data_IF_730462042118
#
_entry.id   IF_730462042118
#
_cell.length_a   1.000
_cell.length_b   1.000
_cell.length_c   1.000
_cell.angle_alpha   90.00
_cell.angle_beta   90.00
_cell.angle_gamma   90.00
#
_symmetry.space_group_name_H-M   'P 1'
#
loop_
_entity.id
_entity.type
_entity.pdbx_description
1 polymer ?
#
# COMPACT_ATOMS: atom_id res chain seq x y z
N UNK A 1 3.74 39.25 40.31
CA UNK A 1 3.26 38.51 38.82
C UNK A 1 4.28 37.65 37.94
N UNK A 2 4.39 36.49 38.84
CA UNK A 2 5.01 35.45 37.61
C UNK A 2 4.66 34.51 37.18
N UNK A 3 4.89 34.68 35.99
CA UNK A 3 4.44 34.06 34.85
C UNK A 3 4.75 32.63 34.95
N UNK A 4 3.59 31.83 34.18
CA UNK A 4 3.07 30.55 34.43
C UNK A 4 4.33 29.98 33.29
N UNK A 5 5.42 29.33 33.32
CA UNK A 5 5.66 28.30 32.26
C UNK A 5 4.83 27.31 31.93
N UNK A 6 4.37 27.29 30.97
CA UNK A 6 3.35 26.04 30.31
C UNK A 6 4.34 24.88 29.61
N UNK A 7 4.54 23.84 30.75
CA UNK A 7 5.17 22.68 30.33
C UNK A 7 3.94 22.25 29.25
N UNK A 8 5.11 21.45 28.35
CA UNK A 8 4.68 21.62 27.03
C UNK A 8 5.11 20.15 27.12
N UNK A 9 4.42 18.57 27.67
CA UNK A 9 4.39 17.72 28.05
C UNK A 9 4.60 17.51 26.32
N UNK A 10 6.11 16.49 25.67
CA UNK A 10 6.55 16.20 24.88
C UNK A 10 5.85 14.43 24.99
N UNK A 11 4.48 14.80 24.13
CA UNK A 11 4.02 13.39 23.96
C UNK A 11 4.79 12.12 23.39
N UNK A 12 5.54 11.02 23.72
CA UNK A 12 6.54 10.61 22.79
C UNK A 12 5.32 9.37 22.87
N UNK A 13 4.35 9.30 22.94
CA UNK A 13 3.37 8.46 22.60
C UNK A 13 2.06 8.89 23.28
N UNK A 14 1.50 9.29 21.96
CA UNK A 14 -0.26 9.88 22.16
C UNK A 14 -1.45 9.21 23.29
N UNK A 15 -1.40 10.22 23.98
CA UNK A 15 -2.04 9.70 25.57
C UNK A 15 -3.11 8.33 25.26
N UNK A 16 -2.93 6.97 25.68
CA UNK A 16 -3.97 6.01 25.31
C UNK A 16 -5.43 6.18 26.60
N UNK A 17 -6.10 7.28 26.37
CA UNK A 17 -7.38 7.25 26.72
C UNK A 17 -7.77 6.23 26.33
N UNK A 18 -8.29 5.23 27.06
CA UNK A 18 -8.99 3.80 27.80
C UNK A 18 -9.95 4.01 26.00
N UNK A 19 -9.27 3.22 24.94
CA UNK A 19 -10.20 3.10 23.60
C UNK A 19 -10.85 2.43 23.21
N UNK A 20 -12.43 2.44 23.22
CA UNK A 20 -13.29 1.38 21.96
C UNK A 20 -12.90 1.09 20.93
N UNK A 21 -11.40 1.30 20.16
CA UNK A 21 -10.94 1.48 18.93
C UNK A 21 -10.08 0.29 18.22
N UNK A 22 -10.01 0.05 17.09
CA UNK A 22 -9.58 -0.64 16.03
C UNK A 22 -7.58 -0.57 16.65
N UNK A 23 -7.15 -1.65 16.10
CA UNK A 23 -5.92 -2.14 16.57
C UNK A 23 -5.22 -1.72 15.13
N UNK A 24 -4.08 -1.23 14.88
CA UNK A 24 -3.50 -0.82 13.76
C UNK A 24 -2.21 -1.43 13.49
N UNK A 25 -1.46 -2.42 12.79
CA UNK A 25 -0.09 -2.51 12.52
C UNK A 25 0.46 -1.53 10.96
N UNK A 26 0.85 -0.84 10.73
CA UNK A 26 1.32 0.00 9.32
C UNK A 26 2.72 -0.02 8.95
N UNK A 27 3.44 -0.20 7.88
CA UNK A 27 4.66 -1.00 7.38
C UNK A 27 4.60 -0.38 6.47
N UNK A 28 5.95 0.64 6.76
CA UNK A 28 6.51 1.60 5.59
C UNK A 28 7.40 0.42 4.74
N UNK A 29 7.39 0.17 3.25
CA UNK A 29 8.40 -0.64 2.31
C UNK A 29 8.79 0.44 1.62
N UNK A 30 10.44 0.65 1.79
CA UNK A 30 10.79 2.00 1.22
C UNK A 30 11.84 1.96 0.25
N UNK A 31 11.64 2.33 -0.73
CA UNK A 31 12.56 2.07 -1.90
C UNK A 31 14.17 3.08 -0.88
N UNK A 32 15.22 2.82 -1.44
CA UNK A 32 16.21 3.49 -0.47
C UNK A 32 17.49 4.02 -1.12
N UNK A 33 16.84 4.07 -3.09
CA UNK A 33 17.91 4.02 -3.79
C UNK A 33 17.96 5.43 -3.94
N UNK A 34 19.03 6.01 -4.88
CA UNK A 34 19.51 7.14 -5.28
C UNK A 34 18.57 8.51 -5.56
N UNK A 35 17.62 8.05 -5.98
CA UNK A 35 16.12 8.65 -6.93
C UNK A 35 15.47 9.19 -5.67
N UNK A 36 15.41 8.40 -4.79
CA UNK A 36 13.79 8.28 -3.41
C UNK A 36 14.57 9.39 -2.49
N UNK A 37 15.77 10.31 -2.39
CA UNK A 37 15.87 11.21 -1.49
C UNK A 37 14.83 12.20 -0.63
N UNK A 38 14.57 13.11 -2.00
CA UNK A 38 13.26 13.52 -1.67
C UNK A 38 12.13 13.12 -0.88
N UNK A 39 11.89 11.90 -0.83
CA UNK A 39 10.66 10.75 -0.44
C UNK A 39 11.10 10.70 0.89
N UNK A 40 11.96 10.01 1.02
CA UNK A 40 12.83 9.39 2.65
C UNK A 40 12.43 10.89 3.44
N UNK A 41 13.06 12.01 2.83
CA UNK A 41 12.88 13.41 3.76
C UNK A 41 11.83 13.76 4.10
N UNK A 42 11.01 13.93 2.94
CA UNK A 42 9.57 14.04 3.12
C UNK A 42 8.63 13.24 3.84
N UNK A 43 9.02 11.52 4.34
CA UNK A 43 8.63 10.90 5.26
C UNK A 43 9.11 11.25 6.67
N UNK A 44 10.06 11.33 6.74
CA UNK A 44 10.87 11.99 7.97
C UNK A 44 10.69 12.77 8.62
N UNK A 45 9.85 13.77 7.77
CA UNK A 45 9.71 15.32 8.18
C UNK A 45 8.66 15.38 8.91
N UNK A 46 7.60 14.08 7.98
CA UNK A 46 6.09 14.52 8.45
C UNK A 46 5.63 12.86 9.56
N UNK A 47 6.18 12.19 9.43
CA UNK A 47 5.73 11.06 10.42
C UNK A 47 5.52 11.07 11.59
N UNK A 48 5.47 12.30 12.48
CA UNK A 48 4.84 12.95 13.63
C UNK A 48 4.03 13.20 13.08
N UNK A 49 3.52 13.87 12.01
CA UNK A 49 2.13 14.35 11.95
C UNK A 49 0.93 13.11 11.19
N UNK A 50 1.74 12.22 10.34
CA UNK A 50 1.33 11.38 10.18
C UNK A 50 0.60 10.15 11.32
N UNK A 51 1.10 9.94 12.14
CA UNK A 51 0.90 9.31 13.46
C UNK A 51 -0.26 10.24 14.78
N UNK A 52 0.32 11.14 14.60
CA UNK A 52 -0.65 11.75 15.44
C UNK A 52 -2.05 12.17 14.38
N UNK A 53 -1.86 12.46 13.42
CA UNK A 53 -3.69 12.71 12.55
C UNK A 53 -4.18 11.28 12.89
N UNK A 54 -3.70 9.90 12.70
CA UNK A 54 -4.26 8.89 12.70
C UNK A 54 -4.26 8.41 13.95
N UNK A 55 -3.91 8.66 14.95
CA UNK A 55 -4.20 7.94 16.59
C UNK A 55 -5.61 9.30 16.56
N UNK A 56 -5.03 10.77 16.52
CA UNK A 56 -6.24 11.38 17.07
C UNK A 56 -7.88 11.35 16.05
N UNK A 57 -7.24 11.10 15.07
CA UNK A 57 -9.14 10.58 14.04
C UNK A 57 -9.60 9.52 14.19
N UNK A 58 -8.69 8.38 14.28
CA UNK A 58 -9.03 6.95 14.35
C UNK A 58 -9.19 6.19 16.26
N UNK A 59 -8.64 7.20 16.62
CA UNK A 59 -8.41 6.50 18.24
C UNK A 59 -7.72 5.47 18.35
N UNK A 60 -7.00 4.99 17.40
CA UNK A 60 -6.62 3.56 16.90
C UNK A 60 -4.91 3.02 18.26
N UNK A 61 -4.92 2.26 18.48
CA UNK A 61 -3.26 1.49 19.13
C UNK A 61 -2.84 1.45 17.64
N UNK A 62 -2.24 2.04 17.34
CA UNK A 62 -0.90 2.26 16.16
C UNK A 62 0.33 1.44 16.87
N UNK A 63 0.84 1.02 15.96
CA UNK A 63 2.64 0.85 15.71
C UNK A 63 2.88 0.78 14.08
N UNK A 64 4.08 0.82 14.42
CA UNK A 64 5.19 1.20 12.90
C UNK A 64 6.15 0.42 13.02
N UNK A 65 6.29 0.06 11.62
CA UNK A 65 7.70 -1.02 11.24
C UNK A 65 8.33 0.15 9.95
N UNK A 66 9.61 -0.78 9.93
CA UNK A 66 10.46 0.17 8.68
C UNK A 66 11.18 -1.00 8.02
N UNK A 67 10.90 -1.23 6.60
CA UNK A 67 11.40 -1.57 5.52
C UNK A 67 11.98 -1.27 5.05
N UNK A 68 13.58 -1.10 4.70
CA UNK A 68 14.01 -0.32 3.95
C UNK A 68 14.79 -1.65 2.99
N UNK A 69 14.91 -1.21 1.73
CA UNK A 69 15.58 -1.89 0.44
C UNK A 69 15.91 -0.95 -0.42
N UNK A 70 17.02 -1.25 -1.21
CA UNK A 70 17.88 -1.58 -2.34
C UNK A 70 18.04 -2.42 -3.35
N UNK A 71 19.06 -2.76 -3.72
CA UNK A 71 19.47 -3.73 -4.78
C UNK A 71 20.47 -4.95 -4.17
N UNK A 72 20.99 -5.85 -5.08
CA UNK A 72 21.07 -6.98 -4.83
C UNK A 72 22.84 -6.52 -5.32
N UNK A 73 23.86 -7.45 -5.08
CA UNK A 73 25.24 -7.05 -5.55
C UNK A 73 25.09 -7.77 -7.05
N UNK A 74 25.84 -7.19 -7.94
CA UNK A 74 26.55 -6.27 -7.91
C UNK A 74 26.07 -5.13 -7.77
N UNK A 75 24.54 -4.73 -7.96
CA UNK A 75 24.65 -2.94 -7.99
C UNK A 75 24.51 -2.90 -6.75
N UNK A 76 24.22 -3.02 -5.67
CA UNK A 76 24.49 -2.63 -4.95
C UNK A 76 25.06 -3.59 -3.73
N UNK A 77 26.27 -2.36 -3.13
CA UNK A 77 27.35 -3.91 -2.13
C UNK A 77 27.02 -3.55 -1.16
N UNK A 78 26.10 -2.85 -0.28
CA UNK A 78 26.05 -2.24 1.04
C UNK A 78 24.65 -3.41 1.60
N UNK A 79 23.04 -3.03 1.16
CA UNK A 79 22.52 -4.29 1.69
C UNK A 79 21.90 -4.36 0.67
N UNK A 80 20.41 -5.48 0.87
CA UNK A 80 19.63 -5.24 -0.22
C UNK A 80 18.40 -4.67 0.77
N UNK A 81 18.22 -5.38 2.04
CA UNK A 81 17.00 -4.98 2.64
C UNK A 81 17.27 -4.86 4.40
N UNK A 82 17.01 -3.80 4.83
CA UNK A 82 17.22 -3.55 6.55
C UNK A 82 15.52 -3.67 7.29
N UNK A 83 15.69 -4.63 8.39
CA UNK A 83 14.00 -4.54 8.81
C UNK A 83 13.69 -4.04 9.66
N UNK A 84 13.18 -3.17 10.58
CA UNK A 84 12.52 -3.12 12.20
C UNK A 84 11.43 -2.97 12.15
N UNK A 85 11.34 -3.73 12.84
CA UNK A 85 10.14 -4.51 13.36
C UNK A 85 9.01 -3.49 14.27
N UNK A 86 8.02 -3.94 14.75
CA UNK A 86 6.47 -2.80 15.26
C UNK A 86 7.13 -2.56 16.40
N UNK A 87 7.53 -0.69 16.62
CA UNK A 87 7.53 0.00 16.97
C UNK A 87 6.03 0.97 18.22
N UNK A 88 6.19 1.03 18.88
CA UNK A 88 4.48 1.67 19.55
C UNK A 88 5.50 3.34 19.43
N UNK A 89 6.53 4.01 19.18
CA UNK A 89 7.50 4.99 19.57
C UNK A 89 7.59 5.55 18.16
N UNK A 90 6.93 6.91 17.71
CA UNK A 90 6.92 7.93 16.57
C UNK A 90 8.31 7.80 16.61
N UNK A 91 9.14 8.60 17.95
CA UNK A 91 10.44 8.90 18.03
C UNK A 91 11.63 8.21 17.29
N UNK A 92 11.22 6.44 17.80
CA UNK A 92 12.09 5.72 16.74
C UNK A 92 11.97 5.43 15.74
N UNK A 93 10.63 5.66 15.05
CA UNK A 93 10.56 5.28 13.70
C UNK A 93 11.47 6.57 13.03
N UNK A 94 11.15 7.80 13.85
CA UNK A 94 11.40 8.85 13.11
C UNK A 94 13.01 9.13 13.07
N UNK A 95 13.44 8.20 14.30
CA UNK A 95 15.03 7.57 14.59
C UNK A 95 15.33 6.79 13.27
N UNK A 96 14.53 5.88 12.57
CA UNK A 96 15.18 4.71 11.64
C UNK A 96 14.85 5.59 10.20
N UNK A 97 13.91 6.64 10.13
CA UNK A 97 13.80 7.36 8.76
C UNK A 97 14.82 8.33 8.61
N UNK A 98 15.52 8.85 9.55
CA UNK A 98 16.46 9.65 9.74
C UNK A 98 18.22 9.11 9.28
N UNK A 99 18.27 7.83 9.69
CA UNK A 99 19.09 6.85 9.03
C UNK A 99 19.10 6.13 7.83
N UNK A 100 18.02 6.72 7.29
CA UNK A 100 17.40 6.22 5.62
C UNK A 100 18.30 7.20 4.63
N UNK A 101 19.65 6.49 3.74
CA UNK A 101 19.97 7.36 3.00
C UNK A 101 19.67 7.37 1.50
N UNK A 102 19.49 7.61 0.88
CA UNK A 102 19.28 7.77 -0.67
C UNK A 102 20.70 7.27 -1.44
N UNK A 103 20.69 5.96 -1.83
CA UNK A 103 22.25 5.45 -2.07
C UNK A 103 21.89 3.99 -3.14
N UNK A 104 22.81 3.77 -4.44
CA UNK A 104 23.05 2.71 -4.50
C UNK A 104 21.55 2.71 -6.29
N UNK A 105 21.25 0.93 -5.85
CA UNK A 105 20.71 0.99 -7.37
C UNK A 105 21.75 0.60 -8.84
N UNK A 106 21.56 0.80 -9.84
CA UNK A 106 22.50 0.75 -11.03
C UNK A 106 21.80 0.90 -12.72
N UNK A 107 20.60 -0.66 -12.28
CA UNK A 107 20.38 -1.08 -13.67
C UNK A 107 18.75 -0.74 -14.03
N UNK A 108 18.66 -0.08 -12.87
CA UNK A 108 16.93 0.66 -12.97
C UNK A 108 15.55 -0.14 -12.17
N UNK A 109 15.48 -1.93 -12.10
CA UNK A 109 14.92 -2.39 -11.36
C UNK A 109 15.32 -2.59 -9.91
N UNK A 110 15.04 -3.23 -8.76
CA UNK A 110 15.20 -2.74 -7.17
C UNK A 110 14.68 -4.17 -6.87
N UNK A 111 15.41 -4.31 -5.70
CA UNK A 111 15.00 -5.45 -4.15
C UNK A 111 13.73 -5.40 -3.70
N UNK A 112 12.60 -4.82 -4.79
CA UNK A 112 11.43 -4.69 -4.51
C UNK A 112 10.68 -6.20 -3.81
N UNK A 113 10.70 -6.95 -4.13
CA UNK A 113 10.56 -8.09 -3.81
C UNK A 113 10.56 -8.81 -2.48
N UNK A 114 12.07 -8.69 -2.30
CA UNK A 114 12.68 -9.27 -0.68
C UNK A 114 12.22 -8.39 0.05
N UNK A 115 11.52 -6.93 0.11
CA UNK A 115 11.37 -5.92 0.60
C UNK A 115 9.64 -6.11 0.94
N UNK A 116 8.62 -6.65 0.28
CA UNK A 116 7.54 -7.49 0.34
C UNK A 116 7.96 -8.75 1.14
N UNK A 117 8.89 -9.75 0.74
CA UNK A 117 8.97 -10.60 1.64
C UNK A 117 9.24 -10.26 3.07
N UNK A 118 10.10 -9.75 3.46
CA UNK A 118 10.57 -9.42 4.51
C UNK A 118 9.38 -8.87 5.52
N UNK A 119 7.58 -7.86 4.64
CA UNK A 119 6.92 -7.28 5.89
C UNK A 119 6.37 -9.03 5.97
N UNK A 120 6.12 -10.17 5.36
CA UNK A 120 5.44 -11.30 5.74
C UNK A 120 5.95 -11.92 6.82
N UNK A 121 7.13 -11.68 7.42
CA UNK A 121 8.30 -11.97 8.69
C UNK A 121 8.19 -11.17 9.86
N UNK A 122 7.45 -9.74 10.08
CA UNK A 122 7.31 -9.15 11.00
C UNK A 122 6.20 -9.32 11.61
N UNK A 123 6.25 -8.98 13.19
CA UNK A 123 5.86 -9.01 13.97
C UNK A 123 3.77 -8.93 14.33
N UNK A 124 3.09 -8.83 13.46
CA UNK A 124 2.18 -8.78 13.26
C UNK A 124 1.09 -8.75 14.47
N UNK A 125 0.52 -7.94 14.50
CA UNK A 125 -0.56 -8.25 15.65
C UNK A 125 -2.27 -8.89 14.78
N UNK A 126 -2.51 -10.26 15.25
CA UNK A 126 -3.79 -11.24 15.43
C UNK A 126 -4.89 -10.23 14.69
N UNK A 127 -5.35 -9.28 15.58
CA UNK A 127 -6.53 -8.61 15.60
C UNK A 127 -6.60 -7.40 14.98
N UNK A 128 -5.05 -6.98 14.56
CA UNK A 128 -5.08 -5.66 13.74
C UNK A 128 -5.58 -5.38 12.42
N UNK A 129 -5.86 -4.54 12.41
CA UNK A 129 -5.99 -3.59 10.52
C UNK A 129 -4.53 -3.88 10.26
N UNK A 130 -4.22 -4.36 9.19
CA UNK A 130 -3.01 -4.50 8.85
C UNK A 130 -2.75 -3.84 7.40
N UNK A 131 -1.89 -2.91 7.40
CA UNK A 131 -1.26 -2.14 6.07
C UNK A 131 0.10 -2.41 5.88
N UNK A 132 0.44 -2.35 4.27
CA UNK A 132 1.65 -2.25 4.34
C UNK A 132 1.36 -0.78 3.21
N UNK A 133 2.45 -0.27 3.36
CA UNK A 133 2.60 1.08 2.18
C UNK A 133 4.01 0.84 1.25
N UNK A 134 4.19 0.49 0.22
CA UNK A 134 4.90 0.35 -0.41
C UNK A 134 5.01 1.99 -1.16
N UNK A 135 6.60 2.52 -1.20
CA UNK A 135 6.85 3.76 -1.50
C UNK A 135 8.08 3.19 -2.92
N UNK A 136 7.95 3.30 -4.06
CA UNK A 136 8.72 2.94 -5.23
C UNK A 136 8.60 3.92 -6.51
N UNK A 137 10.08 4.10 -6.93
CA UNK A 137 10.08 4.62 -8.07
C UNK A 137 10.39 3.46 -9.44
N UNK A 138 10.54 2.31 -9.39
CA UNK A 138 11.06 1.15 -9.84
C UNK A 138 10.40 0.10 -9.74
N UNK A 139 10.50 -0.81 -10.86
CA UNK A 139 9.98 -2.51 -10.70
C UNK A 139 10.37 -3.03 -9.91
N UNK A 140 10.03 -4.34 -9.62
CA UNK A 140 11.06 -5.36 -9.32
C UNK A 140 12.11 -6.27 -10.21
N UNK A 141 13.00 -6.71 -10.03
CA UNK A 141 13.62 -7.46 -11.35
C UNK A 141 13.03 -8.69 -11.72
N UNK A 142 13.31 -8.85 -13.05
CA UNK A 142 12.09 -9.69 -13.87
C UNK A 142 11.15 -9.24 -14.62
N UNK A 143 10.59 -8.45 -14.29
CA UNK A 143 9.56 -7.61 -14.95
C UNK A 143 9.88 -7.50 -16.39
N UNK A 144 10.63 -6.71 -16.45
CA UNK A 144 11.20 -6.29 -17.46
C UNK A 144 13.00 -6.71 -17.92
N UNK A 145 13.17 -7.60 -19.01
CA UNK A 145 14.54 -7.69 -19.03
C UNK A 145 15.35 -6.71 -19.34
N UNK A 146 14.84 -5.54 -20.09
CA UNK A 146 15.62 -4.56 -20.76
C UNK A 146 16.36 -3.82 -19.82
N UNK A 147 17.82 -3.93 -19.65
CA UNK A 147 18.58 -3.07 -18.68
C UNK A 147 18.68 -3.63 -17.52
N UNK A 148 17.72 -5.05 -16.97
CA UNK A 148 17.83 -5.61 -15.79
C UNK A 148 19.07 -6.19 -15.85
N UNK A 149 19.69 -6.10 -14.64
CA UNK A 149 21.23 -7.21 -14.04
C UNK A 149 20.61 -8.63 -13.79
N UNK A 150 19.18 -8.70 -12.81
CA UNK A 150 18.96 -10.01 -12.95
C UNK A 150 17.10 -9.86 -13.34
N UNK A 151 17.59 -10.37 -14.87
CA UNK A 151 15.98 -10.50 -15.80
C UNK A 151 15.02 -11.75 -15.48
N UNK A 152 16.12 -12.72 -14.85
CA UNK A 152 15.32 -14.36 -14.37
C UNK A 152 14.87 -13.84 -13.26
N UNK A 153 14.86 -12.60 -12.03
CA UNK A 153 14.13 -12.36 -11.39
C UNK A 153 14.97 -12.02 -10.37
N UNK A 154 14.38 -11.97 -8.96
CA UNK A 154 14.97 -11.49 -7.70
C UNK A 154 16.22 -13.12 -7.33
N UNK A 155 17.39 -12.53 -6.66
CA UNK A 155 18.54 -13.24 -6.62
C UNK A 155 17.86 -14.03 -5.90
N UNK A 156 17.62 -14.01 -4.63
CA UNK A 156 17.34 -14.98 -3.26
C UNK A 156 15.99 -15.60 -3.90
N UNK A 157 15.45 -15.84 -5.28
CA UNK A 157 14.32 -16.65 -5.42
C UNK A 157 12.90 -16.39 -5.18
N UNK A 158 12.66 -14.87 -4.78
CA UNK A 158 11.67 -14.66 -4.14
C UNK A 158 10.71 -14.15 -5.56
N UNK A 159 9.29 -14.16 -5.45
CA UNK A 159 8.46 -14.12 -6.31
C UNK A 159 7.56 -12.98 -5.77
N UNK A 160 7.36 -11.80 -5.99
CA UNK A 160 6.77 -10.41 -5.51
C UNK A 160 5.29 -11.37 -5.56
N UNK A 161 4.44 -11.58 -6.99
CA UNK A 161 2.97 -11.97 -7.03
C UNK A 161 2.63 -12.86 -5.87
N UNK A 162 3.13 -14.11 -6.12
CA UNK A 162 3.56 -14.91 -4.49
C UNK A 162 3.08 -14.49 -3.36
N UNK A 163 4.28 -13.39 -3.06
CA UNK A 163 4.30 -12.76 -1.57
C UNK A 163 3.37 -11.98 -1.61
N UNK A 164 2.30 -11.36 -2.92
CA UNK A 164 1.15 -10.54 -2.62
C UNK A 164 0.23 -11.44 -2.12
N UNK A 165 -0.54 -12.26 -2.87
CA UNK A 165 -1.15 -13.30 -2.63
C UNK A 165 -0.80 -13.57 -0.94
N UNK A 166 0.57 -14.06 -0.61
CA UNK A 166 0.40 -14.67 0.86
C UNK A 166 0.27 -13.65 1.84
N UNK A 167 0.28 -12.16 1.32
CA UNK A 167 -0.34 -10.86 2.33
C UNK A 167 -1.14 -10.93 2.20
N UNK A 168 -2.24 -11.09 1.06
CA UNK A 168 -3.77 -11.48 1.22
C UNK A 168 -4.01 -12.44 1.62
N UNK A 169 -3.58 -13.42 1.60
CA UNK A 169 -4.10 -14.67 2.80
C UNK A 169 -3.78 -14.13 4.21
N UNK A 170 -2.86 -13.40 4.57
CA UNK A 170 -2.70 -13.20 5.97
C UNK A 170 -3.18 -11.99 6.56
N UNK A 171 -4.49 -11.19 5.49
CA UNK A 171 -5.30 -10.21 5.62
C UNK A 171 -4.39 -8.81 5.60
N UNK A 172 -3.11 -9.01 5.18
CA UNK A 172 -2.28 -7.63 4.69
C UNK A 172 -2.36 -6.90 3.41
N UNK A 173 -2.77 -5.39 3.82
CA UNK A 173 -3.53 -4.73 2.58
C UNK A 173 -2.10 -4.06 2.42
N UNK A 174 -1.79 -3.83 0.85
CA UNK A 174 -0.48 -3.19 0.17
C UNK A 174 -1.37 -2.24 -0.69
N UNK A 175 -1.27 -0.86 -0.06
CA UNK A 175 -0.95 0.13 -0.86
C UNK A 175 0.57 0.93 -1.64
N UNK A 176 0.40 1.09 -2.73
CA UNK A 176 1.87 1.44 -3.43
C UNK A 176 1.92 2.61 -3.66
N UNK A 177 2.46 3.50 -3.53
CA UNK A 177 2.53 4.73 -3.62
C UNK A 177 4.25 4.55 -4.41
N UNK A 178 3.63 5.09 -6.08
CA UNK A 178 4.40 4.93 -6.97
C UNK A 178 4.78 6.48 -7.12
N UNK A 179 5.90 6.80 -7.74
CA UNK A 179 6.47 7.87 -7.40
C UNK A 179 6.62 7.62 -9.22
N UNK A 180 6.04 9.03 -9.52
CA UNK A 180 6.25 9.39 -10.89
C UNK A 180 7.19 10.41 -10.99
N UNK A 181 7.84 10.48 -12.48
CA UNK A 181 7.66 9.78 -13.78
C UNK A 181 8.25 8.13 -13.82
N UNK A 182 9.35 8.42 -12.66
CA UNK A 182 9.86 6.49 -13.31
C UNK A 182 9.42 5.46 -13.24
N UNK A 183 8.03 5.43 -12.27
CA UNK A 183 7.32 4.33 -12.31
C UNK A 183 6.02 4.07 -13.17
N UNK A 184 5.86 5.27 -13.67
CA UNK A 184 4.62 5.01 -15.02
C UNK A 184 4.65 3.95 -16.12
N UNK A 185 5.75 3.39 -16.65
CA UNK A 185 5.53 2.38 -17.56
C UNK A 185 5.57 1.21 -16.72
N UNK A 186 5.49 1.06 -15.28
CA UNK A 186 5.27 -0.44 -14.16
C UNK A 186 3.62 -0.05 -13.77
N UNK A 187 3.21 1.09 -13.91
CA UNK A 187 1.73 1.22 -13.20
C UNK A 187 1.13 0.59 -13.12
N UNK A 188 0.78 -0.32 -14.37
CA UNK A 188 -0.20 -1.31 -13.93
C UNK A 188 0.35 -2.78 -13.43
N UNK A 189 1.25 -2.99 -13.86
CA UNK A 189 2.21 -4.03 -12.28
C UNK A 189 1.90 -3.95 -11.09
N UNK A 190 2.58 -2.39 -10.72
CA UNK A 190 2.06 -2.69 -8.99
C UNK A 190 0.44 -2.39 -9.07
N UNK A 191 -0.43 -1.51 -9.98
CA UNK A 191 -1.76 -1.57 -9.41
C UNK A 191 -2.15 -2.88 -9.59
N UNK A 192 -1.86 -3.97 -9.81
CA UNK A 192 -2.05 -5.39 -9.84
C UNK A 192 -1.83 -6.06 -8.38
N UNK A 193 -0.51 -5.80 -7.78
CA UNK A 193 -0.21 -5.75 -6.57
C UNK A 193 -0.85 -5.05 -5.31
N UNK A 194 -1.50 -3.95 -5.29
CA UNK A 194 -2.61 -3.54 -4.76
C UNK A 194 -3.26 -4.37 -5.08
N UNK A 195 -3.96 -4.22 -6.14
CA UNK A 195 -5.56 -4.97 -6.53
C UNK A 195 -5.44 -6.19 -5.97
N UNK A 196 -4.33 -7.04 -5.97
CA UNK A 196 -4.32 -8.44 -5.58
C UNK A 196 -5.52 -8.68 -3.55
N UNK A 197 -4.47 -7.83 -2.95
CA UNK A 197 -4.32 -7.50 -1.36
C UNK A 197 -5.84 -6.73 -1.01
N UNK A 198 -6.65 -6.10 -2.32
CA UNK A 198 -7.35 -5.35 -2.04
C UNK A 198 -7.00 -3.81 -1.81
N UNK A 199 -5.81 -3.28 -1.75
CA UNK A 199 -5.42 -1.90 -1.47
C UNK A 199 -5.60 -1.22 -2.64
N UNK A 200 -4.81 -0.28 -3.15
CA UNK A 200 -4.89 0.98 -4.11
C UNK A 200 -3.54 1.38 -4.29
N UNK A 201 -3.14 1.67 -5.42
CA UNK A 201 -2.17 2.11 -6.16
C UNK A 201 -2.73 3.95 -6.02
N UNK A 202 -1.32 4.62 -5.34
CA UNK A 202 -1.46 5.87 -5.49
C UNK A 202 -0.48 6.97 -6.11
N UNK A 203 -0.55 7.29 -7.62
CA UNK A 203 0.46 8.09 -8.14
C UNK A 203 0.89 9.27 -7.36
N UNK A 204 2.45 9.71 -7.22
CA UNK A 204 3.20 10.17 -6.61
C UNK A 204 3.98 11.48 -7.21
N UNK A 205 3.04 12.62 -7.29
CA UNK A 205 3.72 12.96 -8.74
C UNK A 205 5.06 13.91 -7.72
N UNK A 206 4.50 14.48 -6.36
CA UNK A 206 5.34 15.32 -5.40
C UNK A 206 5.30 14.98 -4.27
N UNK A 207 6.62 14.53 -3.06
CA UNK A 207 6.88 14.37 -2.32
C UNK A 207 6.15 14.88 -0.96
N UNK A 208 5.85 16.26 -1.11
CA UNK A 208 4.95 17.14 -0.58
C UNK A 208 3.66 16.26 -0.28
N UNK A 209 2.74 15.57 -0.91
CA UNK A 209 1.64 15.03 -0.57
C UNK A 209 1.73 13.88 0.38
N UNK A 210 2.90 13.00 0.38
CA UNK A 210 3.11 11.97 1.00
C UNK A 210 2.17 11.73 1.89
N UNK A 211 2.68 12.58 2.66
CA UNK A 211 1.67 12.22 4.40
C UNK A 211 0.28 12.83 4.17
N UNK A 212 -0.58 13.53 3.51
CA UNK A 212 -1.86 13.01 2.81
C UNK A 212 -2.32 12.24 2.19
N UNK A 213 -1.36 11.24 1.44
CA UNK A 213 -1.73 9.90 0.68
C UNK A 213 -1.38 9.13 1.92
N UNK A 214 -0.90 8.83 2.62
CA UNK A 214 -0.97 8.13 3.99
C UNK A 214 -1.80 7.90 4.96
N UNK A 215 -2.05 8.96 5.38
CA UNK A 215 -3.24 9.09 5.74
C UNK A 215 -4.78 8.68 5.42
N UNK A 216 -4.92 9.25 4.86
CA UNK A 216 -6.14 9.17 3.45
C UNK A 216 -6.49 7.68 3.27
N UNK A 217 -5.28 6.98 2.50
CA UNK A 217 -5.33 5.72 2.71
C UNK A 217 -5.12 4.78 3.57
N UNK A 218 -4.82 5.05 4.82
CA UNK A 218 -5.07 4.44 6.15
C UNK A 218 -6.65 4.76 7.20
N UNK A 219 -6.53 6.19 6.59
CA UNK A 219 -8.22 6.19 7.39
C UNK A 219 -9.02 5.68 6.20
N UNK A 220 -9.14 5.76 5.17
CA UNK A 220 -9.95 4.51 4.48
C UNK A 220 -9.86 2.83 4.66
N UNK A 221 -8.88 2.39 4.77
CA UNK A 221 -8.72 1.37 5.06
C UNK A 221 -9.21 0.62 6.49
N UNK A 222 -9.21 1.37 7.28
CA UNK A 222 -10.11 1.08 8.93
C UNK A 222 -11.22 1.32 8.96
N UNK A 223 -11.79 2.52 7.75
CA UNK A 223 -13.39 2.58 7.26
C UNK A 223 -13.80 1.03 6.46
N UNK A 224 -13.16 0.87 5.83
CA UNK A 224 -13.33 -0.95 5.01
C UNK A 224 -13.13 -1.68 5.31
N UNK A 225 -12.50 -2.06 6.95
CA UNK A 225 -12.15 -2.98 7.32
C UNK A 225 -13.83 -3.16 8.43
N UNK A 226 -14.14 -1.98 9.02
CA UNK A 226 -15.20 -1.81 10.03
C UNK A 226 -16.68 -2.24 9.03
N UNK A 227 -16.78 -1.44 7.80
CA UNK A 227 -17.51 -2.03 6.86
C UNK A 227 -17.89 -3.45 6.73
N UNK A 228 -16.45 -4.45 6.41
CA UNK A 228 -16.59 -5.71 6.63
C UNK A 228 -17.03 -6.22 7.55
N UNK A 229 -16.47 -6.07 9.17
CA UNK A 229 -16.87 -6.51 10.52
C UNK A 229 -18.29 -6.44 10.62
N UNK A 230 -19.05 -5.52 10.30
CA UNK A 230 -20.26 -4.54 10.73
C UNK A 230 -21.57 -5.46 9.57
N UNK A 231 -21.02 -5.91 8.70
CA UNK A 231 -22.13 -6.36 7.43
C UNK A 231 -21.50 -8.15 6.78
N UNK A 232 -20.32 -8.52 8.05
CA UNK A 232 -19.97 -10.09 7.54
C UNK A 232 -21.01 -10.90 7.33
N UNK A 233 -21.83 -10.86 8.09
CA UNK A 233 -22.69 -12.16 7.96
C UNK A 233 -23.48 -12.19 6.64
N UNK A 234 -23.95 -10.53 6.28
CA UNK A 234 -25.06 -10.52 5.13
C UNK A 234 -24.37 -10.90 3.88
N UNK A 235 -22.91 -9.90 3.55
CA UNK A 235 -21.74 -10.65 2.62
C UNK A 235 -21.23 -11.60 2.49
N UNK A 236 -21.53 -12.68 3.62
CA UNK A 236 -21.23 -14.25 3.30
C UNK A 236 -22.69 -14.94 3.03
N UNK A 237 -23.40 -14.61 3.43
CA UNK A 237 -24.55 -15.16 2.83
C UNK A 237 -24.83 -14.65 1.27
N UNK A 238 -24.73 -13.55 1.09
CA UNK A 238 -25.55 -13.18 -0.34
C UNK A 238 -23.77 -13.54 -1.15
N UNK A 239 -22.39 -13.60 -0.89
CA UNK A 239 -21.26 -14.16 -1.73
C UNK A 239 -21.86 -15.60 -2.19
N UNK A 240 -22.22 -16.65 -0.99
CA UNK A 240 -22.69 -17.83 -1.23
C UNK A 240 -23.81 -17.93 -2.33
N UNK A 241 -24.44 -17.01 -1.94
CA UNK A 241 -26.23 -17.04 -3.43
C UNK A 241 -25.46 -16.46 -4.86
N UNK A 242 -24.80 -15.77 -4.44
CA UNK A 242 -24.17 -15.31 -5.78
C UNK A 242 -23.13 -16.14 -6.80
N UNK A 243 -22.32 -17.06 -6.08
CA UNK A 243 -21.05 -17.80 -6.44
C UNK A 243 -22.10 -18.97 -7.04
N UNK A 244 -22.84 -20.04 -5.91
CA UNK A 244 -23.68 -20.46 -6.97
C UNK A 244 -24.71 -20.46 -8.48
N UNK A 245 -24.89 -18.94 -8.51
CA UNK A 245 -25.35 -18.29 -9.39
C UNK A 245 -24.34 -18.06 -10.99
N UNK A 246 -23.37 -18.27 -10.53
CA UNK A 246 -22.42 -18.20 -11.02
C UNK A 246 -22.15 -16.64 -11.13
N UNK A 247 -22.41 -15.62 -10.82
CA UNK A 247 -22.33 -14.21 -11.11
C UNK A 247 -20.58 -13.98 -11.63
N UNK A 248 -20.49 -13.17 -12.32
CA UNK A 248 -19.32 -12.39 -12.23
C UNK A 248 -18.89 -11.87 -11.32
N UNK A 249 -17.61 -11.29 -11.14
CA UNK A 249 -16.80 -10.34 -9.87
C UNK A 249 -17.60 -8.98 -9.75
N UNK A 250 -17.82 -8.62 -10.95
CA UNK A 250 -18.73 -7.18 -10.92
C UNK A 250 -19.93 -7.24 -10.26
N UNK A 251 -20.49 -8.12 -10.44
CA UNK A 251 -21.55 -8.62 -10.18
C UNK A 251 -21.48 -8.43 -8.53
N UNK A 252 -20.61 -9.58 -8.05
CA UNK A 252 -20.88 -9.53 -6.33
C UNK A 252 -20.56 -8.57 -6.38
N UNK A 253 -19.23 -7.58 -6.46
CA UNK A 253 -19.18 -6.34 -6.31
C UNK A 253 -20.45 -5.16 -5.94
N UNK A 254 -20.99 -5.50 -7.14
CA UNK A 254 -22.55 -4.58 -7.33
C UNK A 254 -23.53 -5.14 -6.07
N UNK A 255 -23.67 -6.79 -5.63
CA UNK A 255 -24.11 -7.01 -4.44
C UNK A 255 -23.78 -6.75 -3.39
N UNK A 256 -22.45 -6.13 -3.01
CA UNK A 256 -21.67 -6.07 -1.52
C UNK A 256 -22.73 -4.66 -1.14
N UNK A 257 -22.25 -3.96 -2.89
CA UNK A 257 -22.64 -2.32 -2.49
C UNK A 257 -23.86 -2.31 -2.49
N UNK A 258 -24.80 -3.22 -3.01
CA UNK A 258 -26.49 -2.82 -2.45
C UNK A 258 -26.57 -3.61 -0.90
N UNK A 259 -25.68 -4.17 -0.01
CA UNK A 259 -25.75 -4.43 1.17
C UNK A 259 -25.54 -2.83 1.87
N UNK A 260 -24.24 -2.79 1.63
CA UNK A 260 -23.82 -1.34 2.11
C UNK A 260 -25.26 0.14 2.00
N UNK A 261 -25.38 0.12 0.81
CA UNK A 261 -26.76 0.89 0.49
C UNK A 261 -27.65 1.07 1.18
N UNK A 262 -28.36 -0.59 1.08
CA UNK A 262 -29.27 -1.35 2.62
C UNK A 262 -29.39 -0.68 3.26
N UNK A 263 -28.02 -0.88 4.33
CA UNK A 263 -27.83 -0.54 5.76
C UNK A 263 -27.61 1.10 6.02
N UNK A 264 -27.48 1.81 5.01
CA UNK A 264 -27.05 3.22 4.84
C UNK A 264 -25.85 3.09 5.87
N UNK A 265 -25.00 2.60 5.20
CA UNK A 265 -23.27 2.21 6.00
C UNK A 265 -22.92 3.40 5.24
N UNK A 266 -21.83 4.30 5.81
CA UNK A 266 -20.99 5.09 5.15
C UNK A 266 -19.58 4.95 5.56
N UNK A 267 -19.15 5.25 4.69
CA UNK A 267 -17.00 4.89 4.75
C UNK A 267 -16.55 6.18 4.71
N UNK A 268 -15.15 6.40 4.87
CA UNK A 268 -14.16 7.49 4.40
C UNK A 268 -13.48 6.82 2.87
N UNK A 269 -13.19 7.88 2.59
CA UNK A 269 -12.95 7.66 0.81
C UNK A 269 -11.94 9.00 0.25
N UNK A 270 -10.70 8.88 0.27
CA UNK A 270 -9.76 9.19 -0.14
C UNK A 270 -9.92 9.12 -1.82
N UNK A 271 -9.69 10.47 -2.17
CA UNK A 271 -10.15 10.89 -3.59
C UNK A 271 -8.97 10.82 -4.23
N UNK A 272 -8.56 9.86 -5.10
CA UNK A 272 -7.59 9.37 -5.64
C UNK A 272 -8.05 8.86 -7.20
N UNK A 273 -8.36 9.84 -8.29
CA UNK A 273 -9.14 9.75 -9.89
C UNK A 273 -7.75 8.84 -10.51
N UNK A 274 -7.24 8.73 -10.26
CA UNK A 274 -5.98 7.91 -10.78
C UNK A 274 -5.43 6.33 -9.94
N UNK A 275 -6.11 5.80 -8.81
CA UNK A 275 -5.78 5.11 -8.52
C UNK A 275 -6.87 3.48 -8.41
N UNK A 276 -7.48 3.69 -9.00
CA UNK A 276 -8.30 2.85 -9.68
C UNK A 276 -7.89 1.39 -10.63
N UNK A 277 -7.54 0.91 -10.37
CA UNK A 277 -6.70 -0.31 -11.20
C UNK A 277 -7.41 -0.35 -12.36
N UNK A 278 -6.57 -0.59 -13.48
CA UNK A 278 -6.99 -0.78 -15.11
C UNK A 278 -7.78 -1.92 -15.47
N UNK A 279 -8.34 -1.82 -16.52
CA UNK A 279 -8.72 -3.16 -16.82
C UNK A 279 -7.55 -4.50 -16.98
N UNK A 280 -6.20 -3.86 -17.39
CA UNK A 280 -5.11 -4.61 -17.70
C UNK A 280 -4.48 -5.26 -15.77
N UNK A 281 -4.43 -4.37 -15.09
CA UNK A 281 -4.35 -4.47 -13.81
C UNK A 281 -5.30 -5.92 -13.27
N UNK A 282 -6.07 -5.50 -13.50
CA UNK A 282 -7.36 -6.27 -12.70
C UNK A 282 -7.55 -7.79 -13.61
N UNK A 283 -7.96 -7.41 -15.09
CA UNK A 283 -8.46 -8.58 -15.51
C UNK A 283 -7.46 -9.59 -15.76
N UNK A 284 -5.97 -9.24 -16.09
CA UNK A 284 -5.07 -9.93 -16.65
C UNK A 284 -3.77 -10.04 -15.74
N UNK A 285 -3.08 -8.96 -15.53
CA UNK A 285 -1.80 -9.28 -14.64
C UNK A 285 -2.01 -9.72 -12.97
N UNK A 286 -3.40 -9.36 -12.36
CA UNK A 286 -3.43 -9.72 -11.20
C UNK A 286 -4.26 -11.12 -11.26
N UNK A 287 -3.83 -12.07 -12.44
CA UNK A 287 -4.70 -13.25 -12.48
C UNK A 287 -3.11 -14.28 -12.65
N UNK A 288 -2.55 -13.70 -13.40
CA UNK A 288 -0.73 -14.60 -13.27
C UNK A 288 -0.64 -15.24 -11.63
N UNK A 289 -0.46 -16.29 -11.85
CA UNK A 289 0.37 -16.73 -10.27
C UNK A 289 1.55 -16.84 -10.13
N UNK A 290 2.68 -16.00 -10.76
CA UNK A 290 3.79 -15.97 -10.53
C UNK A 290 4.41 -14.77 -11.60
N UNK A 291 5.54 -14.38 -11.23
CA UNK A 291 6.72 -13.31 -12.35
C UNK A 291 6.54 -14.83 -13.73
N UNK A 292 6.85 -15.83 -13.67
CA UNK A 292 6.81 -16.37 -15.25
C UNK A 292 5.76 -15.45 -16.08
N UNK A 293 4.08 -16.69 -15.20
CA UNK A 293 3.44 -16.26 -16.07
C UNK A 293 2.96 -14.49 -16.47
N UNK A 294 3.48 -13.61 -15.43
CA UNK A 294 3.60 -12.02 -15.63
C UNK A 294 4.64 -11.76 -16.83
N UNK A 295 5.74 -12.08 -16.65
CA UNK A 295 6.72 -11.92 -17.58
C UNK A 295 5.76 -12.10 -19.18
N UNK A 296 5.16 -13.70 -19.58
CA UNK A 296 4.54 -14.37 -20.49
C UNK A 296 3.83 -12.59 -21.09
N UNK A 297 2.84 -12.45 -20.11
CA UNK A 297 1.69 -11.19 -20.40
C UNK A 297 2.07 -9.85 -20.68
N UNK A 298 3.15 -9.47 -19.71
CA UNK A 298 4.15 -8.09 -20.17
C UNK A 298 4.86 -8.12 -21.35
N UNK A 299 5.47 -9.22 -21.50
CA UNK A 299 6.03 -9.20 -23.21
C UNK A 299 4.73 -9.31 -23.96
N UNK A 300 3.79 -9.75 -24.38
CA UNK A 300 2.90 -9.15 -25.10
C UNK A 300 1.75 -7.84 -25.32
N UNK A 301 2.36 -7.00 -24.56
CA UNK A 301 1.59 -5.48 -24.44
C UNK A 301 2.75 -5.26 -25.44
N UNK A 302 1.91 -4.10 -26.32
CA UNK A 302 2.79 -3.17 -27.23
C UNK A 302 3.44 -2.13 -26.36
N UNK A 303 4.87 -2.65 -26.84
CA UNK A 303 5.85 -1.66 -26.28
C UNK A 303 5.58 -0.05 -25.50
N UNK A 304 5.72 0.36 -24.11
CA UNK A 304 5.06 1.08 -23.82
C UNK A 304 6.17 2.24 -24.39
N UNK A 305 5.20 3.59 -24.67
CA UNK A 305 5.97 4.62 -24.98
C UNK A 305 7.16 5.06 -24.61
N UNK A 306 8.50 5.17 -25.06
CA UNK A 306 9.46 5.13 -24.49
C UNK A 306 9.45 6.25 -22.96
N UNK A 307 10.07 6.17 -22.35
CA UNK A 307 9.81 6.83 -20.68
C UNK A 307 9.45 8.15 -21.13
N UNK A 308 10.76 8.69 -21.88
CA UNK A 308 10.14 10.63 -22.32
C UNK A 308 8.93 11.08 -23.00
N UNK A 309 7.98 10.18 -22.77
CA UNK A 309 6.51 9.81 -23.60
C UNK A 309 5.63 9.41 -22.42
N UNK A 310 6.11 8.61 -21.65
CA UNK A 310 4.91 8.28 -20.54
C UNK A 310 4.56 9.58 -19.43
N UNK A 311 3.47 10.43 -20.20
CA UNK A 311 3.04 11.61 -19.30
C UNK A 311 2.47 11.02 -17.92
N UNK A 312 3.82 11.22 -16.50
CA UNK A 312 2.81 11.59 -15.35
C UNK A 312 1.76 12.08 -15.43
N UNK A 313 0.74 12.04 -14.54
CA UNK A 313 -0.27 13.02 -14.12
C UNK A 313 0.29 14.21 -13.98
N UNK A 314 -0.35 15.24 -14.14
CA UNK A 314 -0.23 16.68 -13.82
C UNK A 314 -0.56 16.84 -12.69
N UNK A 315 0.61 17.58 -11.73
CA UNK A 315 0.08 17.55 -10.21
C UNK A 315 -1.08 18.61 -10.15
N UNK A 316 -1.87 19.67 -10.89
CA UNK A 316 -2.92 20.03 -10.69
C UNK A 316 -4.16 19.23 -10.51
N UNK A 317 -4.10 18.06 -11.17
CA UNK A 317 -4.98 17.08 -11.21
C UNK A 317 -4.87 16.18 -9.94
N UNK A 318 -4.01 15.90 -9.33
CA UNK A 318 -3.53 14.99 -8.35
C UNK A 318 -4.54 15.88 -6.88
N UNK A 319 -5.48 15.15 -6.47
CA UNK A 319 -6.17 15.56 -5.01
C UNK A 319 -5.88 14.19 -4.51
N UNK A 320 -5.84 14.50 -3.08
CA UNK A 320 -5.93 13.26 -2.16
C UNK A 320 -6.48 13.91 -0.87
N UNK A 321 -7.72 14.44 -1.12
CA UNK A 321 -8.89 14.88 0.12
C UNK A 321 -9.24 13.76 0.50
N UNK A 322 -9.44 13.66 1.45
CA UNK A 322 -10.50 12.54 2.78
C UNK A 322 -11.65 13.23 2.38
N UNK A 323 -12.58 12.52 2.07
CA UNK A 323 -13.99 12.93 2.52
C UNK A 323 -14.43 11.95 3.24
N UNK A 324 -15.31 12.16 4.35
CA UNK A 324 -15.99 11.79 5.29
C UNK A 324 -17.00 11.91 4.82
N UNK A 325 -18.22 10.75 5.50
CA UNK A 325 -19.01 10.19 5.89
C UNK A 325 -19.73 10.02 4.46
N UNK A 326 -19.41 9.14 3.02
CA UNK A 326 -19.86 9.18 2.01
C UNK A 326 -20.45 7.75 2.14
N UNK A 327 -21.38 7.65 1.06
CA UNK A 327 -21.95 6.12 0.57
C UNK A 327 -20.97 5.27 0.13
N UNK A 328 -20.67 4.13 0.11
CA UNK A 328 -19.37 3.11 0.00
C UNK A 328 -19.75 3.05 -1.62
N UNK A 329 -18.81 3.83 -2.18
CA UNK A 329 -18.63 3.67 -3.48
C UNK A 329 -18.49 1.94 -4.26
N UNK A 330 -18.56 1.88 -5.51
CA UNK A 330 -18.49 0.63 -5.90
C UNK A 330 -16.82 0.43 -6.37
N UNK A 331 -15.90 1.21 -6.29
CA UNK A 331 -14.78 0.66 -6.12
C UNK A 331 -14.26 0.36 -4.74
N UNK A 332 -14.81 0.81 -3.15
CA UNK A 332 -14.80 0.18 -2.34
C UNK A 332 -15.49 -1.29 -2.18
N UNK A 333 -16.68 -1.23 -2.69
CA UNK A 333 -17.28 -2.57 -3.28
C UNK A 333 -16.53 -3.88 -3.69
N UNK A 334 -15.86 -3.26 -4.35
CA UNK A 334 -14.75 -4.29 -5.39
C UNK A 334 -13.65 -4.36 -4.22
N UNK A 335 -13.32 -3.72 -3.84
CA UNK A 335 -12.28 -3.71 -2.48
C UNK A 335 -12.21 -4.58 -1.77
N UNK A 336 -13.49 -4.50 -1.25
CA UNK A 336 -14.13 -5.42 0.05
C UNK A 336 -14.42 -6.65 -0.65
N UNK A 337 -15.02 -7.10 -1.65
CA UNK A 337 -15.45 -8.35 -2.54
C UNK A 337 -13.83 -8.67 -2.16
N UNK A 338 -13.06 -8.56 -2.93
CA UNK A 338 -11.53 -8.91 -3.14
C UNK A 338 -11.06 -9.17 -1.64
N UNK A 339 -11.04 -8.32 -0.63
CA UNK A 339 -11.05 -8.73 0.45
C UNK A 339 -11.57 -9.80 1.10
N UNK A 340 -12.78 -10.12 0.87
CA UNK A 340 -13.48 -11.29 1.20
C UNK A 340 -13.07 -12.42 0.48
N UNK A 341 -12.91 -12.68 -0.77
CA UNK A 341 -12.27 -13.78 -1.45
C UNK A 341 -10.93 -14.20 -0.95
N UNK A 342 -10.15 -13.22 -0.56
CA UNK A 342 -8.95 -13.75 0.01
C UNK A 342 -8.95 -14.36 1.60
N UNK A 343 -10.11 -14.16 2.48
CA UNK A 343 -10.37 -14.77 3.70
C UNK A 343 -10.87 -15.50 3.32
N UNK A 344 -10.81 -16.82 2.38
CA UNK A 344 -11.79 -17.76 1.77
C UNK A 344 -11.08 -19.18 1.50
N UNK A 345 -9.65 -18.65 1.39
CA UNK A 345 -8.65 -19.14 1.08
C UNK A 345 -7.27 -19.72 2.18
#
# INVERSE_FOLDING_TARGET
>A
MAAAALHVEKVDRPELAKHDSSILDLVFIMDCTGSMGSYIHSATNNIRSIVEEIVVSEKSDIRLALIEYRDHPPQDATFVTRVHDFTAKVSEMKGWLEHCQAHGGGDGPEAVADGLHDALKLTWRAESTKICVLISDAPPHGLDPSGDGFPNGCPAGLDPIKIVREMAEKHITLYVVGVEPPIVPYRDFFMSLAYITGGQYVPMVTSKLLAKVIIGGVREEISIDRLMQEAQADIDLEMQKAEAEGASEKEKAGRINHIFTSKNMRSKQMHNAFGTASTLAQEHYSKCADMSEMKSAWSSKPAPPPAAHASAIPTAETSYELMEDQDVSEDQAARVYQKWQNRKK
#
